data_IF_984078091475
#
_entry.id   IF_984078091475
#
_cell.length_a   1.000
_cell.length_b   1.000
_cell.length_c   1.000
_cell.angle_alpha   90.00
_cell.angle_beta   90.00
_cell.angle_gamma   90.00
#
_symmetry.space_group_name_H-M   'P 1'
#
loop_
_entity.id
_entity.type
_entity.pdbx_description
1 polymer ?
#
# COMPACT_ATOMS: atom_id res chain seq x y z
N UNK A 1 21.85 -1.89 0.34
CA UNK A 1 21.22 -1.43 1.93
C UNK A 1 22.43 -2.42 2.93
N UNK A 2 23.81 -1.61 3.31
CA UNK A 2 24.22 -2.20 4.14
C UNK A 2 24.94 -1.60 5.14
N UNK A 3 26.16 -1.62 6.49
CA UNK A 3 26.26 -0.74 7.25
C UNK A 3 27.15 0.16 6.59
N UNK A 4 27.44 0.39 5.49
CA UNK A 4 28.09 1.60 5.24
C UNK A 4 27.12 2.74 4.17
N UNK A 5 25.72 2.51 4.27
CA UNK A 5 24.57 3.18 4.04
C UNK A 5 23.66 2.79 2.59
N UNK A 6 23.28 3.64 1.54
CA UNK A 6 22.50 2.85 0.61
C UNK A 6 23.35 3.41 -0.64
N UNK A 7 23.58 1.77 -1.16
CA UNK A 7 24.35 1.79 -2.50
C UNK A 7 23.53 2.00 -3.24
N UNK A 8 23.62 3.16 -4.51
CA UNK A 8 22.71 3.71 -5.44
C UNK A 8 23.74 3.47 -6.87
N UNK A 9 22.96 2.67 -7.91
CA UNK A 9 23.91 3.42 -9.41
C UNK A 9 23.34 4.48 -9.83
N UNK A 10 23.90 6.07 -9.92
CA UNK A 10 23.41 7.03 -10.59
C UNK A 10 24.56 7.45 -12.12
N UNK A 11 23.68 7.49 -12.92
CA UNK A 11 24.18 7.88 -14.38
C UNK A 11 25.41 5.98 -15.15
N UNK A 12 25.18 5.08 -14.32
CA UNK A 12 25.98 3.75 -14.79
C UNK A 12 27.01 3.94 -13.93
N UNK A 13 27.52 4.81 -12.98
CA UNK A 13 28.29 4.59 -11.87
C UNK A 13 27.98 4.25 -10.55
N UNK A 14 28.75 3.54 -9.45
CA UNK A 14 28.03 2.91 -8.37
C UNK A 14 28.76 3.95 -7.61
N UNK A 15 27.55 4.60 -6.52
CA UNK A 15 28.33 5.09 -5.46
C UNK A 15 27.70 4.98 -4.20
N UNK A 16 27.69 5.30 -3.02
CA UNK A 16 27.39 4.66 -1.90
C UNK A 16 26.73 5.94 -0.88
N UNK A 17 25.56 6.50 -0.60
CA UNK A 17 25.35 7.42 0.04
C UNK A 17 25.32 6.91 1.55
N UNK A 18 26.31 7.77 2.21
CA UNK A 18 26.55 7.34 3.53
C UNK A 18 25.46 7.96 4.78
N UNK A 19 24.27 6.94 4.89
CA UNK A 19 23.08 7.97 5.50
C UNK A 19 22.94 6.87 6.81
N UNK A 20 22.97 7.51 7.61
CA UNK A 20 21.91 6.85 9.29
C UNK A 20 20.98 6.32 8.83
N UNK A 21 19.75 6.80 8.33
CA UNK A 21 18.68 6.13 8.22
C UNK A 21 17.98 6.00 6.86
N UNK A 22 17.59 5.44 6.38
CA UNK A 22 16.68 4.99 4.85
C UNK A 22 15.53 4.55 5.01
N UNK A 23 14.33 5.80 4.18
CA UNK A 23 12.99 5.45 4.78
C UNK A 23 13.32 5.07 3.33
N UNK A 24 11.81 3.59 3.25
CA UNK A 24 11.49 2.89 2.28
C UNK A 24 9.93 3.69 2.04
N UNK A 25 9.91 4.45 1.12
CA UNK A 25 8.37 4.95 0.24
C UNK A 25 8.25 4.52 -1.12
N UNK A 26 8.42 3.07 -1.32
CA UNK A 26 8.58 1.92 -2.44
C UNK A 26 7.25 1.75 -2.55
N UNK A 27 5.82 2.59 -2.44
CA UNK A 27 4.54 2.15 -2.84
C UNK A 27 3.57 1.49 -1.47
N UNK A 28 2.56 0.96 -2.03
CA UNK A 28 1.60 0.52 -1.07
C UNK A 28 0.91 -0.90 -1.56
N UNK A 29 0.62 -1.69 -1.10
CA UNK A 29 -0.10 -2.95 -0.81
C UNK A 29 -1.80 -3.14 -0.39
N UNK A 30 -2.41 -3.78 -0.85
CA UNK A 30 -3.90 -3.58 -0.42
C UNK A 30 -3.75 -4.68 0.44
N UNK A 31 -4.19 -4.23 1.93
CA UNK A 31 -4.49 -5.06 3.13
C UNK A 31 -5.85 -5.58 2.84
N UNK A 32 -5.49 -7.00 2.69
CA UNK A 32 -6.79 -7.99 2.32
C UNK A 32 -6.97 -9.03 3.43
N UNK A 33 -5.91 -9.37 4.66
CA UNK A 33 -5.75 -10.15 5.27
C UNK A 33 -6.86 -10.95 6.16
N UNK A 34 -8.14 -10.40 6.44
CA UNK A 34 -9.47 -10.66 6.92
C UNK A 34 -10.60 -11.19 5.80
N UNK A 35 -10.16 -10.65 4.76
CA UNK A 35 -11.41 -11.03 3.82
C UNK A 35 -11.81 -12.37 3.70
N UNK A 36 -10.93 -13.14 3.26
CA UNK A 36 -10.83 -14.85 3.46
C UNK A 36 -11.63 -15.56 4.38
N UNK A 37 -11.62 -15.07 5.47
CA UNK A 37 -11.77 -15.60 7.06
C UNK A 37 -13.05 -15.04 6.85
N UNK A 38 -13.54 -13.51 6.77
CA UNK A 38 -14.98 -13.24 6.93
C UNK A 38 -15.85 -13.69 5.94
N UNK A 39 -15.20 -14.10 4.27
CA UNK A 39 -16.11 -15.26 3.58
C UNK A 39 -16.58 -16.51 4.11
N UNK A 40 -15.36 -17.03 4.83
CA UNK A 40 -15.43 -18.13 5.26
C UNK A 40 -16.31 -18.49 6.79
N UNK A 41 -16.31 -17.43 7.19
CA UNK A 41 -17.44 -17.62 8.09
C UNK A 41 -18.89 -17.06 7.94
N UNK A 42 -19.06 -16.76 6.38
CA UNK A 42 -20.41 -16.78 5.88
C UNK A 42 -21.01 -15.10 6.21
N UNK A 43 -20.27 -14.10 6.38
CA UNK A 43 -19.87 -12.77 6.92
C UNK A 43 -20.03 -11.87 5.19
N UNK A 44 -20.87 -11.22 5.14
CA UNK A 44 -21.04 -10.55 4.05
C UNK A 44 -19.94 -9.36 4.27
N UNK A 45 -18.98 -9.53 3.21
CA UNK A 45 -18.03 -8.64 3.10
C UNK A 45 -17.74 -7.97 2.13
N UNK A 46 -16.95 -6.31 1.76
CA UNK A 46 -16.88 -5.66 0.98
C UNK A 46 -15.68 -5.31 0.76
N UNK A 47 -14.76 -4.81 -0.18
CA UNK A 47 -13.88 -4.36 -0.11
C UNK A 47 -13.91 -2.92 -1.02
N UNK A 48 -13.65 -1.63 0.39
CA UNK A 48 -13.59 -0.26 -0.65
C UNK A 48 -11.48 0.40 -0.32
N UNK A 49 -11.56 1.64 -0.84
CA UNK A 49 -10.53 2.12 -0.80
C UNK A 49 -8.71 1.48 -0.99
N UNK A 50 -7.81 1.36 -0.01
CA UNK A 50 -6.61 0.52 -0.42
C UNK A 50 -6.70 -0.75 0.17
N UNK A 51 -7.72 -1.36 0.84
CA UNK A 51 -8.21 -2.68 0.91
C UNK A 51 -8.04 -3.20 -0.39
N UNK A 52 -8.98 -2.68 -1.13
CA UNK A 52 -9.56 -2.97 -2.93
C UNK A 52 -8.47 -2.48 -3.48
N UNK A 53 -7.99 -1.17 -3.91
CA UNK A 53 -6.69 -0.91 -4.61
C UNK A 53 -6.03 0.18 -3.58
N UNK A 54 -4.61 -0.69 -3.62
CA UNK A 54 -3.83 0.74 -3.01
C UNK A 54 -2.79 1.04 -4.20
N UNK A 55 -3.21 2.38 -4.34
CA UNK A 55 -2.21 3.31 -5.66
C UNK A 55 -2.04 4.45 -4.86
N UNK A 56 -1.62 5.67 -5.51
CA UNK A 56 -1.44 7.06 -5.48
C UNK A 56 -2.59 7.67 -5.38
N UNK A 57 -2.91 8.86 -4.38
CA UNK A 57 -3.57 9.79 -4.55
C UNK A 57 -5.27 9.05 -3.68
N UNK A 58 -5.66 8.42 -2.91
CA UNK A 58 -6.38 7.02 -2.41
C UNK A 58 -7.68 7.48 -2.15
N UNK A 59 -7.04 8.78 -1.02
CA UNK A 59 -8.22 9.30 -0.17
C UNK A 59 -9.92 9.52 -0.61
N UNK A 60 -9.54 10.13 -2.34
CA UNK A 60 -11.03 10.77 -2.51
C UNK A 60 -12.04 9.53 -3.20
N UNK A 61 -10.99 8.48 -3.59
CA UNK A 61 -11.34 7.50 -4.26
C UNK A 61 -12.20 6.50 -3.35
N UNK A 62 -11.46 5.94 -2.14
CA UNK A 62 -11.78 5.42 -1.14
C UNK A 62 -13.11 5.83 0.13
N UNK A 63 -12.78 7.31 0.42
CA UNK A 63 -14.07 7.70 0.33
C UNK A 63 -15.46 7.73 -0.74
N UNK A 64 -15.53 8.05 -1.88
CA UNK A 64 -16.35 7.53 -2.99
C UNK A 64 -16.98 6.35 -2.54
N UNK A 65 -16.35 5.63 -3.21
CA UNK A 65 -16.41 3.74 -3.08
C UNK A 65 -16.97 3.95 -1.70
N UNK A 66 -16.71 3.98 -0.46
CA UNK A 66 -17.11 3.93 1.26
C UNK A 66 -18.45 4.45 0.58
N UNK A 67 -19.24 5.55 0.21
CA UNK A 67 -20.43 6.52 0.16
C UNK A 67 -21.44 5.82 -0.68
N UNK A 68 -20.88 5.64 -1.73
CA UNK A 68 -21.61 4.72 -2.71
C UNK A 68 -21.87 3.86 -2.20
N UNK A 69 -21.14 2.36 -1.82
CA UNK A 69 -21.51 1.24 -1.15
C UNK A 69 -22.69 1.34 0.16
N UNK A 70 -22.59 2.52 0.83
CA UNK A 70 -23.59 2.77 2.22
C UNK A 70 -24.70 3.21 1.29
N UNK A 71 -24.95 3.90 -0.18
CA UNK A 71 -25.82 4.08 -0.45
C UNK A 71 -26.95 2.84 -1.20
N UNK A 72 -26.25 1.51 -1.18
CA UNK A 72 -27.19 0.93 -1.26
C UNK A 72 -26.80 -0.21 -0.83
N UNK A 73 -26.18 -0.65 0.21
CA UNK A 73 -26.02 -1.74 0.84
C UNK A 73 -27.35 -1.85 2.27
#
# INVERSE_FOLDING_TARGET
IDDQGLHVTIDGEDKTLSVDTIVVCAGQDPQRELQADLEAAGITTHLIGGADVATELDAKRAIDQGARLAAVA
#
